data_IF_183918997281
#
_entry.id   IF_183918997281
#
_cell.length_a   1.000
_cell.length_b   1.000
_cell.length_c   1.000
_cell.angle_alpha   90.00
_cell.angle_beta   90.00
_cell.angle_gamma   90.00
#
_symmetry.space_group_name_H-M   'P 1'
#
loop_
_entity.id
_entity.type
_entity.pdbx_description
1 polymer ?
#
# COMPACT_ATOMS: atom_id res chain seq x y z
N UNK A 1 2.97 -14.55 3.48
CA UNK A 1 3.39 -13.46 4.62
C UNK A 1 2.27 -12.51 3.88
N UNK A 2 1.46 -11.81 4.99
CA UNK A 2 0.55 -10.24 4.75
C UNK A 2 1.30 -9.12 4.99
N UNK A 3 1.80 -7.85 3.76
CA UNK A 3 2.24 -6.40 3.59
C UNK A 3 1.00 -5.81 3.41
N UNK A 4 0.73 -5.25 4.87
CA UNK A 4 -0.36 -4.47 5.19
C UNK A 4 -0.13 -2.43 5.53
N UNK A 5 -0.06 -2.32 4.21
CA UNK A 5 -0.12 -0.38 4.53
C UNK A 5 -0.95 -0.22 5.89
N UNK A 6 -0.11 0.72 6.23
CA UNK A 6 -0.57 1.84 7.76
C UNK A 6 -1.92 2.88 7.42
N UNK A 7 -2.88 2.61 7.39
CA UNK A 7 -3.61 3.58 7.40
C UNK A 7 -4.05 4.38 8.94
N UNK A 8 -4.96 5.73 8.92
CA UNK A 8 -4.74 6.32 9.93
C UNK A 8 -6.28 5.82 10.49
N UNK A 9 -6.17 4.88 10.90
CA UNK A 9 -7.96 4.49 12.24
C UNK A 9 -8.85 5.26 12.89
N UNK A 10 -9.54 5.57 13.05
CA UNK A 10 -10.55 6.23 13.77
C UNK A 10 -10.34 5.85 14.75
N UNK A 11 -10.30 6.68 15.83
CA UNK A 11 -9.91 6.73 17.72
C UNK A 11 -8.16 6.02 17.97
N UNK A 12 -7.56 5.93 16.71
CA UNK A 12 -6.09 5.40 17.18
C UNK A 12 -5.05 6.30 17.47
N UNK A 13 -4.13 6.10 18.09
CA UNK A 13 -2.75 7.06 18.13
C UNK A 13 -2.43 7.96 17.46
N UNK A 14 -2.95 7.31 15.68
CA UNK A 14 -2.02 7.72 14.86
C UNK A 14 -3.17 9.53 14.11
N UNK A 15 -4.06 9.35 14.96
CA UNK A 15 -5.12 10.90 14.37
C UNK A 15 -4.43 11.99 15.19
N UNK A 16 -4.08 12.03 15.77
CA UNK A 16 -3.06 13.24 16.40
C UNK A 16 -1.56 13.51 15.50
N UNK A 17 -1.11 12.27 15.68
CA UNK A 17 0.23 12.75 14.73
C UNK A 17 0.17 13.15 13.36
N UNK A 18 -1.43 12.50 12.83
CA UNK A 18 -1.62 12.81 11.10
C UNK A 18 -2.02 14.17 11.20
N UNK A 19 -3.03 14.28 12.01
CA UNK A 19 -3.96 15.83 12.39
C UNK A 19 -3.11 17.08 12.00
N UNK A 20 -1.48 16.86 13.21
CA UNK A 20 -0.20 17.71 13.03
C UNK A 20 0.56 17.50 11.78
N UNK A 21 0.19 17.10 10.64
CA UNK A 21 1.34 16.47 9.91
C UNK A 21 2.54 15.86 10.10
N UNK A 22 2.98 14.79 10.79
CA UNK A 22 3.91 14.31 12.00
C UNK A 22 3.57 12.87 11.26
N UNK A 23 2.96 12.41 10.89
CA UNK A 23 2.57 11.47 9.96
C UNK A 23 1.51 10.95 8.81
N UNK A 24 2.15 10.53 7.87
CA UNK A 24 1.29 10.52 6.64
C UNK A 24 1.71 8.84 6.26
N UNK A 25 -0.13 8.10 5.93
CA UNK A 25 -0.11 6.85 5.50
C UNK A 25 1.23 6.43 4.12
N UNK A 26 1.27 5.15 3.61
CA UNK A 26 1.66 4.77 2.39
C UNK A 26 1.65 5.44 1.78
N UNK A 27 2.61 5.67 0.17
CA UNK A 27 1.70 5.13 -1.01
C UNK A 27 1.65 4.28 -1.26
N UNK A 28 1.22 3.56 -2.20
CA UNK A 28 1.27 2.20 -2.63
C UNK A 28 2.31 1.97 -3.16
N UNK A 29 2.84 2.92 -3.96
CA UNK A 29 4.71 2.52 -4.26
C UNK A 29 5.51 1.87 -3.53
N UNK A 30 5.42 2.95 -2.37
CA UNK A 30 5.82 2.75 -1.06
C UNK A 30 5.78 1.46 -0.60
N UNK A 31 4.25 0.34 -0.86
CA UNK A 31 4.21 -0.77 -0.51
C UNK A 31 4.80 -1.37 -1.62
N UNK A 32 4.85 -1.54 -3.08
CA UNK A 32 5.75 -2.06 -4.13
C UNK A 32 6.80 -2.35 -3.71
N UNK A 33 7.41 -1.15 -3.36
CA UNK A 33 9.36 -0.94 -3.20
C UNK A 33 9.83 -2.29 -1.76
N UNK A 34 8.83 -1.89 -0.96
CA UNK A 34 8.37 -3.07 0.11
C UNK A 34 8.51 -4.50 -0.36
N UNK A 35 7.55 -4.94 -0.95
CA UNK A 35 7.38 -5.70 -1.88
C UNK A 35 8.39 -6.25 -2.37
N UNK A 36 8.72 -5.55 -2.81
CA UNK A 36 9.85 -5.97 -4.61
C UNK A 36 11.29 -6.40 -3.58
N UNK A 37 11.76 -6.36 -2.30
CA UNK A 37 12.41 -7.19 -1.45
C UNK A 37 12.29 -8.48 -0.93
N UNK A 38 10.71 -9.24 -1.46
CA UNK A 38 10.72 -10.79 -1.97
C UNK A 38 11.26 -11.23 -3.10
N UNK A 39 11.52 -10.61 -3.94
CA UNK A 39 11.89 -10.98 -5.11
C UNK A 39 13.26 -12.16 -4.92
N UNK A 40 12.73 -13.24 -5.84
CA UNK A 40 13.49 -14.07 -5.80
C UNK A 40 13.80 -14.45 -4.01
N UNK A 41 12.97 -14.41 -3.51
CA UNK A 41 12.82 -15.08 -1.88
C UNK A 41 11.32 -16.32 -2.69
N UNK A 42 11.99 -17.22 -1.91
CA UNK A 42 10.69 -18.56 -2.20
C UNK A 42 9.56 -17.94 -1.11
N UNK A 43 9.35 -16.86 -0.90
CA UNK A 43 8.04 -16.39 0.07
C UNK A 43 7.15 -15.95 -0.45
N UNK A 44 5.61 -16.01 -0.59
CA UNK A 44 4.70 -15.64 -1.32
C UNK A 44 3.98 -14.03 -0.63
N UNK A 45 4.14 -13.31 -0.67
CA UNK A 45 3.08 -11.70 -0.32
C UNK A 45 2.44 -11.62 -0.62
N UNK A 46 1.32 -11.37 -0.06
CA UNK A 46 -0.10 -10.36 -0.09
C UNK A 46 -0.20 -9.56 0.61
N UNK A 47 -0.66 -8.45 -0.57
CA UNK A 47 -0.68 -6.94 0.22
C UNK A 47 -1.89 -6.59 0.58
N UNK A 48 -2.29 -6.25 1.74
CA UNK A 48 -3.83 -5.41 1.34
C UNK A 48 -3.92 -4.36 0.90
N UNK A 49 -4.92 -4.20 0.60
CA UNK A 49 -5.64 -2.76 -0.27
C UNK A 49 -6.80 -2.29 0.50
N UNK A 50 -7.32 -2.50 1.18
CA UNK A 50 -8.58 -2.16 2.11
C UNK A 50 -8.38 -1.68 3.32
N UNK A 51 -8.85 -0.58 3.69
CA UNK A 51 -8.77 0.13 4.79
C UNK A 51 -10.12 -0.22 5.62
N UNK A 52 -10.68 -1.00 5.41
CA UNK A 52 -12.29 -1.48 5.76
C UNK A 52 -13.17 -0.05 5.99
N UNK A 53 -13.06 1.09 5.07
CA UNK A 53 -13.46 2.03 6.18
C UNK A 53 -13.43 2.60 7.47
N UNK A 54 -12.59 2.42 8.00
CA UNK A 54 -11.80 2.73 9.26
C UNK A 54 -11.01 4.33 9.08
N UNK A 55 -10.28 4.55 8.09
CA UNK A 55 -9.70 5.28 8.06
C UNK A 55 -10.69 6.85 8.03
N UNK A 56 -9.70 7.86 8.83
CA UNK A 56 -9.95 9.47 8.89
C UNK A 56 -10.26 9.96 7.29
N UNK A 57 -10.74 10.98 7.11
CA UNK A 57 -10.60 11.39 6.06
C UNK A 57 -9.25 12.26 5.49
N UNK A 58 -8.56 11.71 4.66
CA UNK A 58 -7.74 11.73 3.94
C UNK A 58 -6.27 10.85 5.06
N UNK A 59 -6.77 9.98 6.16
CA UNK A 59 -5.98 8.91 6.57
C UNK A 59 -5.74 7.31 5.54
N UNK A 60 -6.65 7.17 4.49
CA UNK A 60 -6.05 6.37 3.99
C UNK A 60 -4.46 6.22 2.94
N UNK A 61 -4.34 5.08 3.18
CA UNK A 61 -3.31 4.83 1.74
C UNK A 61 -3.91 4.92 0.53
N UNK A 62 -4.72 4.72 -0.05
CA UNK A 62 -5.78 4.64 -1.58
C UNK A 62 -5.89 6.27 -1.32
N UNK A 63 -5.47 6.88 -2.44
CA UNK A 63 -5.91 8.13 -3.36
C UNK A 63 -7.00 7.85 -4.67
N UNK A 64 -7.25 8.99 -4.58
CA UNK A 64 -8.05 9.17 -6.24
C UNK A 64 -6.97 9.17 -7.21
N UNK A 65 -7.15 8.50 -8.21
CA UNK A 65 -6.55 7.85 -9.09
C UNK A 65 -5.41 6.71 -9.02
N UNK A 66 -5.47 6.58 -7.82
CA UNK A 66 -4.49 5.03 -7.64
C UNK A 66 -5.39 3.71 -8.09
N UNK A 67 -6.57 3.90 -8.66
CA UNK A 67 -7.28 2.61 -9.87
C UNK A 67 -6.40 1.43 -10.83
N UNK A 68 -5.68 2.47 -11.35
CA UNK A 68 -4.78 1.55 -11.99
C UNK A 68 -3.45 0.91 -11.37
N UNK A 69 -3.22 1.46 -10.40
CA UNK A 69 -1.99 0.95 -9.43
C UNK A 69 -2.92 0.01 -8.84
N UNK A 70 -3.52 0.17 -8.13
CA UNK A 70 -4.79 -1.10 -7.42
C UNK A 70 -4.85 -2.34 -8.32
N UNK A 71 -5.34 -2.16 -9.35
CA UNK A 71 -5.57 -3.60 -10.32
C UNK A 71 -3.76 -4.15 -10.39
N UNK A 72 -3.08 -3.48 -10.68
CA UNK A 72 -1.44 -3.98 -10.58
C UNK A 72 -1.09 -4.74 -9.36
N UNK A 73 -1.30 -4.10 -8.15
CA UNK A 73 -1.40 -4.92 -6.98
C UNK A 73 -2.39 -6.14 -6.78
N UNK A 74 -3.43 -6.00 -7.08
CA UNK A 74 -4.31 -7.17 -6.91
C UNK A 74 -3.76 -8.48 -7.76
N UNK A 75 -3.50 -8.09 -9.12
CA UNK A 75 -2.89 -9.13 -10.17
C UNK A 75 -1.30 -9.58 -9.75
N UNK A 76 -0.80 -8.79 -8.71
CA UNK A 76 0.61 -9.68 -8.28
C UNK A 76 0.19 -10.61 -7.08
N UNK A 77 -1.18 -10.18 -6.04
CA UNK A 77 -1.85 -10.72 -5.54
C UNK A 77 -1.74 -12.40 -5.88
N UNK A 78 -2.39 -12.41 -7.28
CA UNK A 78 -2.89 -13.53 -7.54
C UNK A 78 -2.12 -14.47 -8.16
N UNK A 79 -0.61 -13.52 -8.52
CA UNK A 79 0.16 -14.21 -9.62
C UNK A 79 1.90 -14.50 -9.06
N UNK A 80 1.85 -13.55 -8.17
CA UNK A 80 3.34 -12.95 -7.79
C UNK A 80 4.18 -13.04 -9.04
N UNK A 81 3.68 -12.04 -9.83
CA UNK A 81 4.31 -11.50 -10.65
C UNK A 81 4.79 -10.32 -10.55
N UNK A 82 6.54 -10.60 -10.01
CA UNK A 82 7.07 -8.87 -9.95
C UNK A 82 7.54 -8.04 -10.74
N UNK A 83 7.28 -8.67 -12.15
CA UNK A 83 7.31 -7.38 -13.02
C UNK A 83 6.18 -6.29 -12.60
N UNK A 84 5.00 -6.78 -12.24
CA UNK A 84 4.04 -5.78 -11.76
C UNK A 84 4.16 -5.24 -11.17
N UNK A 85 5.02 -5.19 -10.24
CA UNK A 85 5.16 -4.15 -8.78
C UNK A 85 6.29 -3.20 -9.53
N UNK A 86 7.35 -3.81 -10.47
CA UNK A 86 8.65 -3.02 -11.08
C UNK A 86 7.70 -1.99 -11.64
N UNK A 87 6.65 -2.45 -12.85
CA UNK A 87 5.58 -1.38 -13.16
C UNK A 87 4.88 -0.38 -12.75
N UNK A 88 4.55 -0.71 -11.09
CA UNK A 88 3.71 0.60 -10.31
C UNK A 88 5.06 1.23 -9.71
N UNK A 89 6.40 0.41 -9.54
CA UNK A 89 7.49 1.82 -9.26
C UNK A 89 7.62 2.89 -10.43
N UNK A 90 7.85 2.32 -11.84
CA UNK A 90 7.92 3.20 -12.91
C UNK A 90 7.39 3.98 -13.26
N UNK A 91 5.84 3.69 -13.37
CA UNK A 91 4.67 5.21 -13.26
C UNK A 91 5.02 6.02 -12.29
N UNK A 92 5.88 5.99 -11.14
CA UNK A 92 5.91 6.83 -10.03
C UNK A 92 6.94 8.03 -9.77
N UNK A 93 7.90 7.92 -11.18
CA UNK A 93 9.17 8.43 -11.19
C UNK A 93 8.70 9.15 -12.55
#
# INVERSE_FOLDING_TARGET
MHLNPTFVGKGTALVTPFERGEFVPPRLVDVARAALHAEGKQVPIFLGLNDEGLAVPGGSFLRRGDEPVVELLERFNRTQDFELLHAVVRRAT
#
